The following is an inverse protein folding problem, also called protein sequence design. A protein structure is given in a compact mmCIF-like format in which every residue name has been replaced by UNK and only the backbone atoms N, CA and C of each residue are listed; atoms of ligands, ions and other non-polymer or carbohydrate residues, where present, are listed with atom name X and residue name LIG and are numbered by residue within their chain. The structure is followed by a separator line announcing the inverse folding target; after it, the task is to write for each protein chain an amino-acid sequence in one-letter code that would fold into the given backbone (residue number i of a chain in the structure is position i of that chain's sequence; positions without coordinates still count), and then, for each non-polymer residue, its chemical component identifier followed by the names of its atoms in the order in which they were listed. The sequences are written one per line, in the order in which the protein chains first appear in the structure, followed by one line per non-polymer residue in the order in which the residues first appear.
data_IF_523382728917
#
_entry.id   IF_523382728917
#
_cell.length_a   1.000
_cell.length_b   1.000
_cell.length_c   1.000
_cell.angle_alpha   90.00
_cell.angle_beta   90.00
_cell.angle_gamma   90.00
#
_symmetry.space_group_name_H-M   'P 1'
#
loop_
_entity.id
_entity.type
_entity.pdbx_description
1 polymer ?
#
# COMPACT_ATOMS: atom_id res chain seq x y z
N UNK A 1 -4.80 -24.67 -22.49
CA UNK A 1 -5.64 -24.00 -20.88
C UNK A 1 -6.17 -22.44 -21.61
N UNK A 2 -7.01 -22.64 -20.84
CA UNK A 2 -7.97 -21.49 -21.10
C UNK A 2 -8.12 -20.90 -20.07
N UNK A 3 -7.81 -18.97 -19.58
CA UNK A 3 -7.81 -17.63 -18.65
C UNK A 3 -8.50 -17.08 -18.72
N UNK A 4 -9.12 -16.55 -17.91
CA UNK A 4 -9.84 -15.62 -18.00
C UNK A 4 -9.40 -14.15 -17.28
N UNK A 5 -9.04 -12.95 -17.59
CA UNK A 5 -8.47 -12.11 -17.10
C UNK A 5 -9.24 -10.41 -16.92
N UNK A 6 -9.26 -9.51 -15.73
CA UNK A 6 -9.59 -8.71 -15.51
C UNK A 6 -9.04 -7.49 -16.51
N UNK A 7 -10.07 -7.26 -17.12
CA UNK A 7 -9.35 -6.23 -18.82
C UNK A 7 -8.53 -4.98 -18.31
N UNK A 8 -8.33 -4.60 -16.76
CA UNK A 8 -8.10 -4.02 -16.07
C UNK A 8 -6.73 -4.05 -15.12
N UNK A 9 -6.52 -5.37 -15.47
CA UNK A 9 -4.93 -5.53 -14.94
C UNK A 9 -3.96 -5.42 -15.99
N UNK A 10 -2.91 -4.06 -15.25
CA UNK A 10 -2.20 -3.47 -16.38
C UNK A 10 -0.75 -4.44 -16.90
N UNK A 11 -0.34 -4.15 -17.83
CA UNK A 11 0.57 -4.63 -18.47
C UNK A 11 0.70 -6.36 -18.71
N UNK A 12 -0.37 -7.26 -18.94
CA UNK A 12 -0.54 -8.51 -18.46
C UNK A 12 -0.78 -8.82 -20.43
N UNK A 13 -1.51 -8.29 -20.72
CA UNK A 13 -1.39 -8.03 -22.01
C UNK A 13 -0.38 -9.61 -23.17
N UNK A 14 0.26 -8.93 -23.39
CA UNK A 14 1.43 -9.38 -24.34
C UNK A 14 2.25 -10.76 -23.12
N UNK A 15 2.20 -10.85 -22.71
CA UNK A 15 2.59 -11.88 -21.02
C UNK A 15 2.19 -13.36 -21.10
N UNK A 16 0.82 -13.04 -21.19
CA UNK A 16 -0.13 -13.39 -20.53
C UNK A 16 -0.91 -14.57 -21.86
N UNK A 17 -0.43 -14.22 -23.53
CA UNK A 17 -0.46 -14.72 -24.57
C UNK A 17 0.48 -15.17 -24.94
N UNK A 18 1.50 -15.77 -24.31
CA UNK A 18 2.80 -16.61 -24.49
C UNK A 18 2.48 -17.62 -23.46
N UNK A 19 1.62 -17.35 -22.71
CA UNK A 19 1.87 -18.62 -20.99
C UNK A 19 0.18 -19.26 -21.50
N UNK A 20 -1.02 -18.82 -22.31
CA UNK A 20 -2.28 -19.38 -22.71
C UNK A 20 -2.64 -19.81 -23.56
N UNK A 21 -3.23 -20.87 -24.16
CA UNK A 21 -3.85 -21.07 -25.30
C UNK A 21 -5.09 -19.98 -25.64
N UNK A 22 -5.67 -19.67 -25.36
CA UNK A 22 -7.07 -18.91 -24.97
C UNK A 22 -7.13 -17.88 -23.99
N UNK A 23 -7.56 -16.82 -24.26
CA UNK A 23 -7.52 -15.63 -22.87
C UNK A 23 -8.93 -14.83 -23.43
N UNK A 24 -9.26 -14.80 -22.60
CA UNK A 24 -10.85 -14.36 -22.59
C UNK A 24 -10.40 -12.92 -21.90
N UNK A 25 -10.80 -11.71 -22.07
CA UNK A 25 -10.58 -10.35 -21.03
C UNK A 25 -12.46 -10.36 -21.11
N UNK A 26 -12.51 -10.02 -19.66
CA UNK A 26 -13.80 -9.33 -19.05
C UNK A 26 -13.06 -7.98 -17.81
N UNK A 27 -14.51 -7.01 -18.03
CA UNK A 27 -14.52 -6.30 -16.55
C UNK A 27 -14.78 -7.06 -15.27
N UNK A 28 -13.79 -7.25 -14.51
CA UNK A 28 -14.13 -7.77 -13.13
C UNK A 28 -15.47 -7.66 -12.57
N UNK A 29 -16.50 -6.44 -12.83
CA UNK A 29 -17.97 -7.26 -12.23
C UNK A 29 -18.71 -7.63 -12.68
N UNK A 30 -18.12 -8.36 -14.42
CA UNK A 30 -18.47 -9.02 -15.79
C UNK A 30 -18.09 -10.92 -15.67
N UNK A 31 -17.57 -10.97 -14.44
CA UNK A 31 -16.99 -12.76 -14.55
C UNK A 31 -18.56 -13.34 -14.20
N UNK A 32 -19.19 -14.01 -14.70
CA UNK A 32 -20.69 -15.24 -14.19
C UNK A 32 -20.06 -16.23 -14.56
N UNK A 33 -20.71 -17.02 -13.59
CA UNK A 33 -20.70 -18.53 -13.33
C UNK A 33 -20.50 -18.83 -15.31
N UNK A 34 -21.36 -18.40 -16.14
CA UNK A 34 -21.18 -19.02 -17.59
C UNK A 34 -19.60 -18.78 -18.02
N UNK A 35 -19.60 -17.80 -17.85
CA UNK A 35 -18.17 -17.18 -18.35
C UNK A 35 -16.78 -17.63 -18.13
N UNK A 36 -16.81 -17.94 -16.67
CA UNK A 36 -16.01 -19.02 -15.63
C UNK A 36 -16.08 -20.54 -15.80
N UNK A 37 -17.06 -21.12 -16.69
CA UNK A 37 -17.25 -22.25 -16.93
C UNK A 37 -16.55 -23.10 -17.12
N UNK A 38 -15.98 -22.81 -17.93
CA UNK A 38 -14.22 -23.67 -18.68
C UNK A 38 -13.00 -23.39 -18.81
N UNK A 39 -13.16 -22.07 -17.85
CA UNK A 39 -11.93 -21.56 -17.58
C UNK A 39 -10.69 -22.79 -16.52
N UNK A 40 -9.64 -23.32 -16.92
CA UNK A 40 -8.49 -23.28 -15.84
C UNK A 40 -8.15 -22.36 -14.76
N UNK A 41 -8.08 -20.96 -15.20
CA UNK A 41 -7.48 -20.39 -14.11
C UNK A 41 -8.19 -18.79 -14.79
N UNK A 42 -8.09 -18.09 -13.36
CA UNK A 42 -8.83 -16.94 -13.60
C UNK A 42 -7.76 -15.57 -12.82
N UNK A 43 -7.15 -14.49 -13.63
CA UNK A 43 -6.42 -13.27 -12.84
C UNK A 43 -7.53 -12.26 -12.61
N UNK A 44 -7.43 -12.16 -11.14
CA UNK A 44 -8.57 -10.55 -11.15
C UNK A 44 -8.02 -9.92 -10.19
N UNK A 45 -8.96 -9.36 -9.81
CA UNK A 45 -8.94 -7.77 -9.13
C UNK A 45 -9.97 -7.64 -8.40
N UNK A 46 -10.24 -6.67 -7.06
CA UNK A 46 -11.18 -6.83 -6.21
C UNK A 46 -12.60 -6.76 -6.55
N UNK A 47 -12.68 -6.50 -7.71
CA UNK A 47 -14.14 -6.26 -8.41
C UNK A 47 -14.65 -7.69 -8.71
N UNK A 48 -14.31 -8.62 -8.73
CA UNK A 48 -14.57 -10.04 -8.94
C UNK A 48 -14.64 -11.07 -7.83
N UNK A 49 -15.66 -10.96 -7.14
CA UNK A 49 -15.97 -11.98 -6.26
C UNK A 49 -15.98 -13.26 -6.21
N UNK A 50 -14.75 -14.24 -5.80
CA UNK A 50 -14.48 -15.45 -5.97
C UNK A 50 -14.91 -16.13 -5.28
N UNK A 51 -16.51 -16.57 -5.14
CA UNK A 51 -17.36 -17.72 -3.74
C UNK A 51 -17.64 -18.55 -4.63
N UNK A 52 -18.49 -19.10 -3.94
CA UNK A 52 -19.43 -20.56 -4.49
C UNK A 52 -20.05 -20.23 -5.58
N UNK A 53 -20.81 -19.30 -5.45
CA UNK A 53 -22.02 -18.62 -6.50
C UNK A 53 -21.38 -18.44 -8.13
N UNK A 54 -20.00 -18.05 -8.22
CA UNK A 54 -19.03 -17.78 -8.94
C UNK A 54 -18.80 -19.39 -9.46
N UNK A 55 -18.23 -19.86 -8.87
CA UNK A 55 -17.36 -20.63 -9.30
C UNK A 55 -17.43 -22.42 -8.99
N UNK A 56 -19.10 -22.10 -8.42
CA UNK A 56 -19.29 -23.79 -8.70
C UNK A 56 -19.43 -24.34 -9.74
N UNK A 57 -19.38 -25.81 -10.15
CA UNK A 57 -19.55 -26.49 -11.12
C UNK A 57 -18.35 -26.12 -12.40
N UNK A 58 -17.90 -24.60 -12.27
CA UNK A 58 -16.40 -24.46 -13.30
C UNK A 58 -15.58 -25.46 -13.07
N UNK A 59 -14.71 -25.32 -14.06
CA UNK A 59 -13.43 -26.05 -14.30
C UNK A 59 -12.31 -25.62 -13.71
N UNK A 60 -12.42 -24.36 -12.49
CA UNK A 60 -11.34 -23.21 -12.60
C UNK A 60 -10.47 -24.02 -11.34
N UNK A 61 -9.48 -24.27 -11.76
CA UNK A 61 -7.80 -24.65 -10.58
C UNK A 61 -7.00 -23.75 -9.94
N UNK A 62 -6.86 -22.71 -10.42
CA UNK A 62 -6.08 -21.86 -10.22
C UNK A 62 -6.81 -20.30 -9.91
N UNK A 63 -6.67 -19.21 -9.03
CA UNK A 63 -7.05 -18.02 -8.80
C UNK A 63 -6.14 -17.61 -8.55
N UNK A 64 -5.69 -16.23 -9.28
CA UNK A 64 -4.45 -14.78 -8.79
C UNK A 64 -4.84 -13.85 -9.04
N UNK A 65 -5.06 -13.16 -7.65
CA UNK A 65 -5.56 -11.74 -7.40
C UNK A 65 -3.98 -11.03 -7.80
N UNK A 66 -4.53 -9.66 -8.49
CA UNK A 66 -2.93 -8.81 -9.27
C UNK A 66 -3.18 -7.88 -7.72
N UNK A 67 -3.53 -7.96 -6.53
CA UNK A 67 -3.69 -7.50 -5.29
C UNK A 67 -3.44 -7.66 -4.14
N UNK A 68 -3.46 -6.94 -2.98
CA UNK A 68 -2.56 -6.85 -1.86
C UNK A 68 -3.60 -7.93 -0.93
N UNK A 69 -4.78 -7.11 -1.16
CA UNK A 69 -6.04 -7.63 -0.34
C UNK A 69 -6.45 -8.71 -1.08
N UNK A 70 -7.28 -9.77 -0.03
CA UNK A 70 -8.01 -10.58 -1.00
C UNK A 70 -9.43 -10.88 -0.01
N UNK A 71 -10.25 -10.33 0.55
CA UNK A 71 -11.27 -10.27 1.35
C UNK A 71 -12.51 -10.55 -0.13
N UNK A 72 -12.24 -10.68 -1.05
CA UNK A 72 -12.97 -11.21 -2.36
C UNK A 72 -12.83 -12.47 -2.64
N UNK A 73 -11.92 -12.94 -2.25
CA UNK A 73 -11.83 -14.79 -2.68
C UNK A 73 -12.44 -15.26 -1.16
N UNK A 74 -13.16 -16.02 -1.50
CA UNK A 74 -13.78 -17.06 -0.03
C UNK A 74 -12.69 -18.10 -0.28
N UNK A 75 -11.41 -17.97 0.45
CA UNK A 75 -10.85 -19.19 0.54
C UNK A 75 -11.04 -20.24 1.29
N UNK A 76 -12.34 -20.28 2.27
CA UNK A 76 -12.75 -21.52 2.55
C UNK A 76 -13.17 -22.46 1.50
N UNK A 77 -14.73 -21.92 0.47
CA UNK A 77 -15.00 -22.29 -0.12
C UNK A 77 -13.99 -22.77 -1.44
N UNK A 78 -12.89 -22.12 -1.76
CA UNK A 78 -11.56 -22.07 -2.71
C UNK A 78 -10.96 -23.75 -2.11
N UNK A 79 -10.56 -23.70 -0.50
CA UNK A 79 -10.08 -24.80 -0.29
C UNK A 79 -11.21 -26.09 -0.50
N UNK A 80 -12.30 -26.15 -0.04
CA UNK A 80 -13.42 -27.09 -0.20
C UNK A 80 -13.21 -27.27 -1.95
N UNK A 81 -13.16 -26.70 -2.22
CA UNK A 81 -13.77 -27.00 -3.93
C UNK A 81 -12.26 -27.55 -5.16
N UNK A 82 -11.24 -27.25 -3.68
CA UNK A 82 -9.28 -27.82 -4.35
C UNK A 82 -9.23 -26.74 -5.41
N UNK A 83 -9.64 -24.92 -5.39
CA UNK A 83 -9.22 -24.39 -5.97
C UNK A 83 -7.94 -23.29 -5.14
N UNK A 84 -6.76 -23.71 -6.33
CA UNK A 84 -6.01 -22.86 -5.41
C UNK A 84 -5.82 -21.63 -5.84
N UNK A 85 -5.33 -20.30 -4.77
CA UNK A 85 -5.14 -18.81 -4.53
C UNK A 85 -4.11 -18.55 -4.50
N UNK A 86 -3.95 -17.52 -5.00
CA UNK A 86 -2.87 -16.61 -4.67
C UNK A 86 -3.21 -14.88 -4.39
N UNK A 87 -2.61 -14.40 -3.60
CA UNK A 87 -2.58 -12.82 -4.08
C UNK A 87 -0.78 -11.82 -4.17
N UNK A 88 -1.00 -10.86 -4.05
CA UNK A 88 0.49 -9.89 -4.41
C UNK A 88 1.22 -9.35 -3.30
N UNK A 89 1.65 -10.18 -2.04
CA UNK A 89 1.96 -9.31 -1.32
C UNK A 89 3.10 -9.10 -1.30
N UNK A 90 2.97 -7.45 -0.72
CA UNK A 90 4.07 -6.12 -1.19
C UNK A 90 4.44 -5.87 -2.77
N UNK A 91 3.69 -6.06 -3.15
CA UNK A 91 4.16 -5.95 -4.55
C UNK A 91 3.99 -4.16 -4.66
N UNK A 92 3.35 -3.34 -4.17
CA UNK A 92 3.44 -1.98 -4.03
C UNK A 92 4.41 -1.47 -2.47
N UNK A 93 4.92 -2.58 -2.04
CA UNK A 93 5.62 -1.28 -0.86
C UNK A 93 7.15 -0.53 -1.31
N UNK A 94 7.14 -0.61 -2.19
CA UNK A 94 8.48 0.23 -2.58
C UNK A 94 7.09 1.78 -3.13
N UNK A 95 6.06 1.84 -3.50
CA UNK A 95 5.61 2.90 -3.29
C UNK A 95 5.19 3.46 -2.22
N UNK A 96 4.59 2.93 -1.53
CA UNK A 96 4.35 3.01 -0.06
C UNK A 96 5.78 3.77 0.45
N UNK A 97 7.33 3.00 0.70
CA UNK A 97 8.07 3.76 1.08
C UNK A 97 8.47 4.85 0.33
N UNK A 98 8.30 5.31 -1.17
CA UNK A 98 8.45 6.17 -1.88
C UNK A 98 7.33 7.73 -1.24
N UNK A 99 6.57 7.56 -1.04
CA UNK A 99 5.61 8.04 -0.24
C UNK A 99 6.02 8.55 1.03
N UNK A 100 6.38 7.70 2.06
CA UNK A 100 6.66 7.64 3.48
C UNK A 100 8.27 8.69 2.95
N UNK A 101 9.07 8.53 2.09
CA UNK A 101 10.46 9.21 1.98
C UNK A 101 9.84 10.31 1.36
N UNK A 102 8.96 11.49 0.57
CA UNK A 102 9.01 12.26 0.42
C UNK A 102 7.85 12.84 1.31
N UNK A 103 7.23 12.56 1.94
CA UNK A 103 6.50 12.88 3.02
C UNK A 103 7.42 13.12 3.74
N UNK A 104 8.50 12.40 4.86
CA UNK A 104 9.24 13.11 5.93
C UNK A 104 10.02 14.52 5.18
N UNK A 105 10.65 14.09 3.64
CA UNK A 105 11.39 15.38 3.50
C UNK A 105 10.79 16.50 3.45
N UNK A 106 9.00 16.36 3.30
CA UNK A 106 8.72 17.74 3.33
C UNK A 106 8.51 17.84 4.67
N UNK A 107 8.39 17.00 6.05
CA UNK A 107 8.49 17.90 7.13
C UNK A 107 9.83 18.34 7.26
N UNK A 108 10.64 17.89 7.23
CA UNK A 108 12.02 19.01 7.02
C UNK A 108 12.52 19.85 6.71
N UNK A 109 11.66 20.01 5.27
CA UNK A 109 11.77 21.58 4.54
C UNK A 109 10.38 22.29 5.02
N UNK A 110 9.68 21.82 5.13
CA UNK A 110 8.59 23.10 5.28
C UNK A 110 7.96 23.37 7.38
N UNK A 111 8.25 22.06 8.10
CA UNK A 111 7.98 22.13 9.02
C UNK A 111 9.23 22.03 10.05
N UNK A 112 10.20 22.21 9.50
CA UNK A 112 11.61 22.45 9.95
C UNK A 112 12.28 21.08 10.73
N UNK A 113 11.62 19.92 10.80
CA UNK A 113 11.93 18.50 11.24
C UNK A 113 13.51 18.85 11.07
N UNK A 114 14.29 18.43 11.78
CA UNK A 114 15.80 18.00 11.85
C UNK A 114 15.74 16.39 11.65
N UNK A 115 15.24 15.77 10.53
CA UNK A 115 15.73 14.20 10.39
C UNK A 115 16.44 13.73 11.32
N UNK A 116 17.58 14.04 11.04
CA UNK A 116 18.75 12.95 12.21
C UNK A 116 18.66 13.53 13.72
N UNK A 117 18.02 14.04 14.08
CA UNK A 117 17.85 14.36 15.36
C UNK A 117 16.56 13.71 15.65
N UNK A 118 15.74 12.87 14.84
CA UNK A 118 14.26 12.13 15.34
C UNK A 118 14.34 10.81 15.06
N UNK A 119 13.51 10.34 16.59
CA UNK A 119 12.76 8.93 16.68
C UNK A 119 12.19 8.59 15.52
N UNK A 120 11.82 7.75 14.87
CA UNK A 120 10.65 7.45 13.85
C UNK A 120 10.20 5.87 14.50
N UNK A 121 8.88 5.31 14.93
CA UNK A 121 8.57 4.52 14.91
C UNK A 121 7.49 3.63 14.24
N UNK A 122 8.06 2.50 13.70
CA UNK A 122 7.17 1.99 12.95
C UNK A 122 6.39 0.72 13.76
N UNK A 123 5.36 1.25 13.22
CA UNK A 123 4.27 0.29 13.50
C UNK A 123 3.68 -1.00 12.31
N UNK A 124 4.04 -2.01 12.59
CA UNK A 124 3.99 -3.20 11.38
C UNK A 124 5.49 -3.06 10.67
N UNK A 125 6.09 -4.21 11.06
CA UNK A 125 7.41 -4.37 10.15
C UNK A 125 7.26 -5.42 9.06
N UNK A 126 6.25 -5.40 8.21
CA UNK A 126 6.03 -6.32 7.20
C UNK A 126 7.07 -5.44 6.03
N UNK A 127 6.13 -6.27 4.57
CA UNK A 127 6.58 -5.35 3.35
C UNK A 127 6.74 -4.02 3.49
N UNK A 128 6.19 -3.21 3.75
CA UNK A 128 5.93 -1.92 3.60
C UNK A 128 7.15 -1.54 4.76
N UNK A 129 6.57 -1.79 6.52
CA UNK A 129 7.22 -1.44 7.45
C UNK A 129 8.84 -1.49 6.79
N UNK A 130 9.42 -2.34 6.41
CA UNK A 130 10.49 -2.74 6.30
C UNK A 130 11.39 -2.18 5.64
N UNK A 131 10.78 -1.40 4.10
CA UNK A 131 11.20 -0.50 3.16
C UNK A 131 10.91 1.14 4.11
N UNK A 132 10.32 1.04 4.89
CA UNK A 132 10.28 2.48 5.73
C UNK A 132 11.06 2.66 6.71
N UNK A 133 11.86 1.82 7.35
CA UNK A 133 12.31 1.49 8.15
C UNK A 133 14.11 2.07 7.71
N UNK A 134 14.08 1.12 6.14
CA UNK A 134 15.36 1.41 5.20
C UNK A 134 15.59 3.13 4.95
N UNK A 135 14.54 3.33 4.41
CA UNK A 135 14.08 4.82 4.03
C UNK A 135 14.56 5.89 5.37
N UNK A 136 13.65 5.21 5.99
CA UNK A 136 14.22 6.65 7.44
C UNK A 136 15.57 6.22 7.82
N UNK A 137 16.38 5.44 7.66
CA UNK A 137 17.80 4.88 8.78
C UNK A 137 18.35 5.98 7.00
N UNK A 138 18.31 5.74 6.14
CA UNK A 138 18.89 6.62 4.80
C UNK A 138 18.88 7.99 4.76
N UNK A 139 17.78 8.49 5.69
CA UNK A 139 17.33 9.90 5.99
C UNK A 139 18.42 10.19 7.43
N UNK A 140 18.89 9.51 8.17
CA UNK A 140 19.46 10.03 9.08
C UNK A 140 19.14 9.34 10.28
N UNK A 141 17.48 8.93 10.52
CA UNK A 141 16.71 8.97 11.50
C UNK A 141 16.81 7.55 12.70
N UNK A 142 16.93 7.84 13.82
CA UNK A 142 16.80 6.90 15.03
C UNK A 142 15.31 6.41 14.03
N UNK A 143 15.48 4.44 14.35
CA UNK A 143 14.37 3.83 13.95
C UNK A 143 14.14 2.78 15.00
N UNK A 144 12.92 3.37 15.84
CA UNK A 144 12.56 1.80 16.40
C UNK A 144 11.21 1.20 15.76
N UNK A 145 11.38 -0.37 15.95
CA UNK A 145 10.37 -1.02 15.35
C UNK A 145 9.58 -2.16 16.38
N UNK A 146 8.03 -2.09 15.81
CA UNK A 146 6.93 -2.36 16.58
C UNK A 146 6.50 -3.57 16.09
N UNK A 147 6.65 -4.91 15.93
CA UNK A 147 6.07 -5.65 15.60
C UNK A 147 5.51 -6.94 15.97
N UNK A 148 4.36 -7.04 17.05
CA UNK A 148 3.99 -7.63 18.50
C UNK A 148 4.05 -9.59 17.47
N UNK A 149 3.28 -9.77 16.42
CA UNK A 149 3.49 -10.96 15.86
C UNK A 149 4.82 -11.48 15.57
N UNK A 150 5.67 -11.00 14.87
CA UNK A 150 6.92 -10.73 14.57
C UNK A 150 7.81 -11.05 15.79
N UNK A 151 7.01 -10.33 16.76
CA UNK A 151 8.28 -10.68 18.52
C UNK A 151 7.99 -11.87 19.04
N UNK A 152 6.88 -12.22 18.62
CA UNK A 152 6.33 -13.46 19.41
C UNK A 152 6.89 -14.57 18.82
N UNK A 153 6.78 -14.49 17.55
CA UNK A 153 7.75 -15.34 16.37
C UNK A 153 9.09 -15.39 16.49
N UNK A 154 10.17 -14.14 16.39
CA UNK A 154 11.07 -14.02 16.24
C UNK A 154 11.83 -14.13 17.43
N UNK A 155 11.16 -13.25 18.53
CA UNK A 155 11.80 -13.61 19.50
C UNK A 155 12.03 -11.28 20.00
N UNK A 156 12.37 -11.15 21.39
CA UNK A 156 12.05 -9.79 21.26
C UNK A 156 13.34 -8.97 21.02
N UNK A 157 14.21 -9.19 20.52
CA UNK A 157 15.22 -8.91 20.19
C UNK A 157 15.01 -8.02 18.94
N UNK A 158 14.96 -6.50 18.94
CA UNK A 158 15.47 -5.81 17.60
C UNK A 158 14.04 -4.92 17.60
N UNK A 159 13.01 -5.33 18.78
CA UNK A 159 11.31 -4.80 18.64
C UNK A 159 11.60 -3.67 20.14
N UNK A 160 10.79 -2.85 19.78
CA UNK A 160 10.17 -2.01 21.19
C UNK A 160 8.72 -2.57 21.10
N UNK A 161 8.32 -1.78 22.59
CA UNK A 161 7.07 -2.24 23.00
C UNK A 161 6.24 -0.94 22.68
N UNK A 162 4.51 -1.11 22.16
CA UNK A 162 4.43 0.05 21.71
C UNK A 162 4.29 1.57 22.41
N UNK A 163 4.43 1.08 24.17
CA UNK A 163 4.71 1.96 25.25
C UNK A 163 5.46 2.99 24.83
N UNK A 164 6.61 2.14 24.21
CA UNK A 164 8.30 2.47 24.32
C UNK A 164 7.87 3.43 23.15
N UNK A 165 7.61 3.06 21.76
CA UNK A 165 7.42 3.99 20.80
C UNK A 165 6.54 5.34 21.26
N UNK A 166 5.53 4.92 21.93
CA UNK A 166 4.57 6.38 22.35
C UNK A 166 5.34 7.15 23.37
N UNK A 167 6.41 6.80 24.16
CA UNK A 167 7.13 7.72 25.00
C UNK A 167 8.64 8.38 24.53
N UNK A 168 9.30 7.53 23.00
CA UNK A 168 10.78 8.15 22.40
C UNK A 168 10.09 8.14 21.54
N UNK A 169 9.13 8.55 20.44
CA UNK A 169 9.56 8.54 18.99
C UNK A 169 8.57 10.24 18.79
N UNK A 170 9.36 10.89 18.05
CA UNK A 170 8.82 12.03 17.28
C UNK A 170 7.89 11.86 15.89
N UNK A 171 8.12 10.66 15.37
CA UNK A 171 7.15 10.29 14.19
C UNK A 171 6.62 9.00 14.49
N UNK A 172 5.45 8.41 14.61
CA UNK A 172 4.62 7.26 14.39
C UNK A 172 4.03 6.76 13.18
N UNK A 173 4.60 5.77 12.70
CA UNK A 173 3.69 5.49 10.95
C UNK A 173 3.46 3.68 11.26
N UNK A 174 1.91 3.46 11.05
CA UNK A 174 1.16 2.27 10.63
C UNK A 174 1.24 1.40 9.62
N UNK A 175 1.99 0.33 9.94
CA UNK A 175 1.99 -0.47 8.14
C UNK A 175 1.71 -1.84 8.97
N UNK A 176 0.65 -2.15 9.80
CA UNK A 176 -0.67 -3.29 9.89
C UNK A 176 -1.45 -3.20 9.26
N UNK A 177 -1.81 -4.99 9.02
CA UNK A 177 -2.76 -5.31 8.89
C UNK A 177 -4.05 -5.11 9.44
N UNK A 178 -5.46 -4.51 8.95
CA UNK A 178 -6.76 -4.63 9.92
C UNK A 178 -6.95 -5.91 10.37
N UNK A 179 -7.15 -6.16 11.60
CA UNK A 179 -7.86 -7.18 12.16
C UNK A 179 -8.59 -6.13 13.06
N UNK A 180 -9.94 -6.66 13.25
CA UNK A 180 -11.23 -6.29 14.14
C UNK A 180 -11.13 -6.77 15.54
N UNK A 181 -10.50 -8.29 15.60
CA UNK A 181 -10.49 -9.52 16.71
C UNK A 181 -9.63 -9.82 16.98
N UNK A 182 -9.08 -10.70 17.97
CA UNK A 182 -8.29 -11.39 18.87
C UNK A 182 -6.87 -11.14 19.01
N UNK A 183 -5.82 -11.73 19.39
CA UNK A 183 -4.96 -11.26 20.13
C UNK A 183 -4.25 -10.20 19.21
N UNK A 184 -4.30 -9.93 18.13
CA UNK A 184 -2.89 -9.10 17.73
C UNK A 184 -4.14 -7.95 16.89
N UNK A 185 -5.30 -7.63 17.78
CA UNK A 185 -6.04 -6.80 16.88
C UNK A 185 -5.48 -4.77 16.58
N UNK A 186 -6.00 -4.53 15.83
CA UNK A 186 -5.68 -3.33 15.32
C UNK A 186 -6.52 -1.88 14.83
N UNK A 187 -7.26 -2.80 14.43
CA UNK A 187 -9.40 -1.90 14.99
C UNK A 187 -8.85 -1.22 16.20
N UNK A 188 -8.72 0.76 15.39
CA UNK A 188 -8.93 1.58 16.53
C UNK A 188 -6.99 1.27 17.89
N UNK A 189 -5.95 1.16 17.14
CA UNK A 189 -5.12 0.68 17.63
C UNK A 189 -4.37 2.21 18.47
N UNK A 190 -4.50 3.31 17.72
CA UNK A 190 -4.70 4.36 18.09
C UNK A 190 -5.93 4.81 18.52
N UNK A 191 -6.34 5.13 19.49
CA UNK A 191 -7.29 5.41 19.94
C UNK A 191 -7.29 6.84 21.64
N UNK A 192 -7.89 7.25 21.64
CA UNK A 192 -7.77 7.93 23.14
C UNK A 192 -7.04 7.28 24.16
N UNK A 193 -6.80 6.66 24.62
CA UNK A 193 -5.88 5.95 25.15
C UNK A 193 -4.19 5.99 25.23
N UNK A 194 -4.23 5.10 23.91
CA UNK A 194 -2.74 6.13 22.82
C UNK A 194 -2.96 7.17 22.73
N UNK A 195 -2.96 8.08 22.60
CA UNK A 195 -2.91 9.15 22.46
C UNK A 195 -2.45 9.78 23.82
N UNK A 196 -3.34 9.51 24.63
CA UNK A 196 -2.87 10.35 25.89
C UNK A 196 -1.53 9.73 26.26
N UNK A 197 -0.85 8.08 25.83
CA UNK A 197 0.38 8.15 27.02
C UNK A 197 1.16 9.21 26.07
N UNK A 198 1.08 9.12 24.57
CA UNK A 198 2.16 10.20 24.31
C UNK A 198 2.88 11.07 25.04
N UNK A 199 4.54 11.19 24.72
CA UNK A 199 4.90 11.61 25.68
C UNK A 199 5.78 13.12 24.11
N UNK A 200 6.24 13.04 23.45
CA UNK A 200 7.30 13.84 22.58
C UNK A 200 5.83 14.59 21.30
N UNK A 201 4.70 14.86 21.60
CA UNK A 201 3.46 14.94 20.47
C UNK A 201 4.63 14.61 19.21
N UNK A 202 4.09 13.57 18.31
CA UNK A 202 4.70 13.13 17.51
C UNK A 202 3.83 13.29 16.35
N UNK A 203 4.65 13.33 15.20
CA UNK A 203 3.57 13.03 13.82
C UNK A 203 2.76 11.97 13.62
N UNK A 204 1.71 11.94 13.32
CA UNK A 204 1.22 10.75 12.81
C UNK A 204 1.12 10.42 11.66
N UNK A 205 1.56 9.41 11.25
CA UNK A 205 1.43 8.83 9.33
C UNK A 205 0.64 7.16 9.25
N UNK A 206 -0.61 7.55 8.81
CA UNK A 206 -1.29 6.27 8.27
C UNK A 206 -1.36 5.88 7.02
N UNK A 207 -0.66 5.00 6.53
CA UNK A 207 -0.90 4.33 5.00
C UNK A 207 -1.21 3.30 5.02
N UNK A 208 -1.80 2.42 6.04
CA UNK A 208 -2.27 1.15 6.04
C UNK A 208 -3.99 0.78 5.82
N UNK A 209 -4.33 1.30 6.85
CA UNK A 209 -6.10 1.15 6.99
C UNK A 209 -6.79 2.24 7.66
N UNK A 210 -7.72 2.84 7.13
CA UNK A 210 -8.23 3.92 8.10
C UNK A 210 -8.51 3.49 9.73
N UNK A 211 -9.04 2.66 9.66
CA UNK A 211 -10.11 2.00 10.84
C UNK A 211 -8.94 1.83 11.98
N UNK A 212 -7.20 2.07 11.48
CA UNK A 212 -6.20 1.79 12.84
C UNK A 212 -6.00 2.67 13.53
N UNK A 213 -6.84 4.21 13.13
CA UNK A 213 -6.82 5.38 14.00
C UNK A 213 -7.98 5.48 14.05
N UNK A 214 -8.54 5.64 15.35
CA UNK A 214 -9.60 6.27 15.61
C UNK A 214 -9.60 7.51 15.28
N UNK A 215 -10.68 7.97 14.41
CA UNK A 215 -10.50 9.27 13.71
C UNK A 215 -10.91 10.76 14.33
N UNK A 216 -11.79 10.57 15.69
CA UNK A 216 -12.61 11.33 17.07
C UNK A 216 -10.95 11.20 17.95
N UNK A 217 -10.68 10.48 17.82
CA UNK A 217 -9.35 10.32 18.92
C UNK A 217 -8.36 11.27 18.34
N UNK A 218 -7.67 10.95 17.35
CA UNK A 218 -7.00 11.78 16.44
C UNK A 218 -7.22 13.52 16.20
N UNK A 219 -8.42 13.08 15.33
CA UNK A 219 -9.03 15.03 15.75
C UNK A 219 -8.96 15.94 17.49
N UNK A 220 -9.01 14.96 18.16
CA UNK A 220 -8.92 15.12 19.49
C UNK A 220 -7.51 15.56 19.95
N UNK A 221 -6.75 14.59 19.53
CA UNK A 221 -4.93 15.02 19.67
C UNK A 221 -4.58 16.01 19.32
N UNK A 222 -5.02 16.48 17.78
CA UNK A 222 -4.57 17.72 17.35
C UNK A 222 -5.10 18.41 17.60
N UNK A 223 -6.07 18.65 18.14
CA UNK A 223 -6.74 19.86 18.75
C UNK A 223 -6.06 20.66 20.22
N UNK A 224 -5.83 19.05 21.04
CA UNK A 224 -5.36 19.49 22.24
C UNK A 224 -3.82 19.38 22.28
N UNK A 225 -3.09 19.41 21.24
CA UNK A 225 -1.51 19.63 21.15
C UNK A 225 -1.05 18.36 21.37
N UNK A 226 -1.75 16.83 22.03
CA UNK A 226 -1.00 15.43 22.16
C UNK A 226 -0.47 15.15 20.95
N UNK A 227 -0.55 15.97 19.37
CA UNK A 227 -0.04 15.32 18.37
C UNK A 227 0.20 16.59 17.67
N UNK A 228 1.54 17.03 16.85
CA UNK A 228 1.78 18.04 16.51
C UNK A 228 1.28 18.36 15.11
N UNK A 229 1.20 17.22 14.31
CA UNK A 229 0.80 16.99 12.65
C UNK A 229 0.32 15.53 12.40
N UNK A 230 -0.37 15.74 11.16
CA UNK A 230 -0.63 14.07 10.83
C UNK A 230 -0.65 13.84 9.10
N UNK A 231 -0.18 13.12 9.01
CA UNK A 231 0.06 12.62 7.45
C UNK A 231 -1.13 11.51 7.28
N UNK A 232 -2.18 11.67 5.92
CA UNK A 232 -3.04 10.36 6.37
C UNK A 232 -3.48 10.33 5.24
N UNK A 233 -2.89 8.58 4.48
CA UNK A 233 -3.50 8.32 3.23
C UNK A 233 -5.01 7.53 3.35
N UNK A 234 -5.49 6.85 4.06
CA UNK A 234 -6.48 5.74 4.66
C UNK A 234 -7.14 6.73 5.72
N UNK A 235 -8.45 6.10 5.03
CA UNK A 235 -10.04 6.99 6.24
C UNK A 235 -10.35 6.14 6.71
N UNK A 236 -11.05 6.79 7.66
CA UNK A 236 -12.48 5.71 8.13
C UNK A 236 -13.54 6.06 7.49
N UNK A 237 -14.21 5.02 6.80
CA UNK A 237 -15.30 5.49 5.74
C UNK A 237 -15.19 5.80 4.28
N UNK A 238 -13.95 5.58 4.09
CA UNK A 238 -13.75 5.21 2.57
C UNK A 238 -14.39 5.41 2.10
N UNK A 239 -15.21 6.49 0.90
CA UNK A 239 -14.90 7.65 0.32
C UNK A 239 -15.43 8.68 1.00
N UNK A 240 -16.34 8.15 2.02
CA UNK A 240 -17.66 9.29 2.59
C UNK A 240 -16.05 9.74 3.93
N UNK A 241 -15.12 10.17 3.94
CA UNK A 241 -14.23 10.95 4.84
C UNK A 241 -14.54 12.27 5.51
N UNK A 242 -13.83 11.98 6.71
CA UNK A 242 -13.74 12.89 7.55
C UNK A 242 -13.49 14.50 6.83
N UNK A 243 -14.16 15.65 6.88
CA UNK A 243 -13.69 17.02 6.06
C UNK A 243 -12.94 17.94 7.11
N UNK A 244 -13.07 17.53 8.52
CA UNK A 244 -12.83 18.47 9.60
C UNK A 244 -11.43 17.96 9.75
N UNK A 245 -11.06 16.74 9.78
CA UNK A 245 -9.81 15.82 9.66
C UNK A 245 -9.17 16.31 8.10
N UNK A 246 -9.50 16.24 7.87
CA UNK A 246 -8.82 16.31 5.52
C UNK A 246 -8.40 17.64 5.89
N UNK A 247 -9.16 18.81 6.58
CA UNK A 247 -8.80 20.15 6.45
C UNK A 247 -7.15 20.50 7.61
N UNK A 248 -7.46 19.85 8.30
CA UNK A 248 -6.42 19.76 10.08
C UNK A 248 -5.06 19.00 9.47
N UNK A 249 -5.35 17.72 8.56
CA UNK A 249 -3.80 17.44 8.63
C UNK A 249 -2.51 17.89 7.61
N UNK A 250 -1.59 17.88 7.86
CA UNK A 250 -0.45 18.61 6.65
C UNK A 250 -0.75 17.71 5.98
N UNK A 251 -1.02 16.47 5.16
CA UNK A 251 -1.02 16.18 4.18
C UNK A 251 -2.25 14.60 4.33
N UNK A 252 -3.34 15.15 3.40
CA UNK A 252 -3.93 13.82 3.27
C UNK A 252 -4.31 13.65 1.50
N UNK A 253 -4.11 12.53 1.42
CA UNK A 253 -4.69 11.90 0.20
C UNK A 253 -5.56 10.53 -0.09
N UNK A 254 -5.83 10.57 -1.34
CA UNK A 254 -7.30 9.26 -1.26
C UNK A 254 -6.65 8.12 -1.25
N UNK A 255 -6.06 7.44 -0.61
CA UNK A 255 -5.49 6.29 -0.84
C UNK A 255 -4.49 5.37 -2.01
N UNK A 256 -3.37 6.28 -1.82
CA UNK A 256 -2.40 6.02 -3.10
C UNK A 256 -1.39 6.31 -2.83
N UNK A 257 -1.02 6.03 -1.69
CA UNK A 257 0.50 5.74 -0.87
C UNK A 257 0.67 4.60 -2.34
N UNK A 258 0.10 3.54 -2.34
CA UNK A 258 0.83 2.66 -2.87
C UNK A 258 0.49 2.37 -4.00
N UNK A 259 0.14 3.17 -4.81
CA UNK A 259 -0.16 3.60 -6.31
C UNK A 259 1.37 4.32 -7.13
N UNK A 260 1.77 3.16 -8.05
CA UNK A 260 2.56 3.41 -8.58
C UNK A 260 2.58 2.63 -10.04
N UNK A 261 2.59 2.61 -11.27
CA UNK A 261 3.41 2.34 -12.13
C UNK A 261 3.79 0.49 -11.79
N UNK A 262 4.94 0.44 -10.71
CA UNK A 262 6.06 0.05 -10.80
C UNK A 262 5.60 -1.28 -10.19
N UNK A 263 4.46 -0.94 -8.57
CA UNK A 263 3.77 -1.83 -7.76
C UNK A 263 2.74 -2.43 -9.02
N UNK A 264 1.93 -1.99 -9.45
CA UNK A 264 0.89 -2.87 -10.23
C UNK A 264 1.58 -3.50 -11.17
N UNK A 265 2.97 -3.37 -12.34
CA UNK A 265 3.53 -4.29 -12.81
C UNK A 265 4.14 -5.47 -11.88
N UNK A 266 5.10 -5.48 -10.49
CA UNK A 266 5.05 -6.28 -9.28
C UNK A 266 4.04 -7.18 -9.20
N UNK A 267 2.42 -6.90 -9.05
CA UNK A 267 1.32 -7.35 -8.78
C UNK A 267 0.84 -8.44 -9.82
N UNK A 268 0.93 -7.50 -11.58
CA UNK A 268 0.88 -8.69 -12.42
C UNK A 268 1.97 -9.96 -12.72
N UNK A 269 2.91 -9.64 -12.03
CA UNK A 269 4.37 -10.34 -12.55
C UNK A 269 4.15 -11.30 -11.34
N UNK A 270 3.80 -11.14 -10.17
CA UNK A 270 3.33 -11.75 -9.60
C UNK A 270 2.37 -12.87 -9.32
N UNK A 271 1.15 -12.70 -9.87
CA UNK A 271 0.23 -12.82 -10.74
C UNK A 271 0.56 -14.51 -11.76
N UNK A 272 1.23 -13.74 -12.96
CA UNK A 272 1.88 -14.34 -13.88
C UNK A 272 2.66 -15.79 -13.38
N UNK A 273 4.08 -15.04 -12.45
CA UNK A 273 5.05 -16.23 -11.72
C UNK A 273 4.17 -17.04 -10.74
N UNK A 274 3.36 -16.82 -10.35
CA UNK A 274 2.57 -18.17 -9.28
C UNK A 274 1.44 -19.06 -10.32
N UNK A 275 0.91 -18.37 -11.67
CA UNK A 275 0.38 -19.19 -12.37
C UNK A 275 1.63 -19.84 -13.19
N UNK A 276 1.88 -19.86 -13.69
CA UNK A 276 3.21 -20.02 -14.05
C UNK A 276 3.58 -21.18 -13.43
N UNK A 277 4.40 -21.52 -12.31
CA UNK A 277 4.51 -22.17 -11.15
C UNK A 277 3.10 -23.66 -11.07
N UNK A 278 2.14 -23.36 -11.08
CA UNK A 278 1.35 -23.94 -10.36
C UNK A 278 0.67 -24.89 -11.49
N UNK A 279 0.78 -24.27 -12.79
CA UNK A 279 0.95 -24.96 -13.92
C UNK A 279 1.84 -25.91 -14.76
N UNK A 280 3.45 -25.75 -14.04
CA UNK A 280 4.55 -25.67 -14.30
C UNK A 280 4.83 -25.33 -16.13
N UNK A 281 4.45 -24.01 -16.22
CA UNK A 281 4.70 -23.85 -17.46
C UNK A 281 5.88 -22.73 -17.28
N UNK A 282 7.18 -22.89 -18.58
CA UNK A 282 8.37 -22.34 -18.68
C UNK A 282 7.84 -21.49 -19.69
N UNK A 283 7.76 -19.75 -19.41
CA UNK A 283 7.51 -18.73 -20.46
C UNK A 283 8.35 -17.90 -20.34
N UNK A 284 9.00 -17.04 -21.16
CA UNK A 284 9.39 -15.88 -21.14
C UNK A 284 9.06 -14.52 -21.44
N UNK A 285 8.55 -13.76 -20.33
CA UNK A 285 7.91 -12.55 -20.39
C UNK A 285 8.21 -11.40 -19.65
N UNK A 286 8.31 -9.88 -19.56
CA UNK A 286 9.21 -9.11 -19.28
C UNK A 286 7.03 -8.39 -18.79
N UNK A 287 7.42 -8.13 -17.88
CA UNK A 287 6.57 -6.89 -17.31
C UNK A 287 6.74 -5.88 -17.25
N UNK A 288 7.14 -4.79 -17.50
CA UNK A 288 7.79 -3.43 -17.48
C UNK A 288 6.59 -2.53 -17.93
N UNK A 289 6.41 -1.10 -16.74
CA UNK A 289 5.78 0.01 -17.21
C UNK A 289 6.28 0.84 -17.94
N UNK A 290 5.58 1.76 -18.51
CA UNK A 290 6.03 2.99 -19.50
C UNK A 290 7.15 3.55 -18.51
N UNK A 291 8.61 3.90 -19.30
CA UNK A 291 8.93 5.24 -18.73
C UNK A 291 8.48 6.47 -18.19
N UNK A 292 9.12 6.78 -16.97
CA UNK A 292 8.99 8.39 -16.75
C UNK A 292 8.75 9.18 -17.81
N UNK A 293 7.78 10.19 -18.16
CA UNK A 293 8.34 11.45 -18.55
C UNK A 293 9.51 12.27 -18.91
N UNK A 294 10.26 11.76 -17.77
CA UNK A 294 11.15 12.61 -17.55
C UNK A 294 11.82 12.01 -16.24
N UNK A 295 12.72 10.68 -17.25
CA UNK A 295 13.55 10.07 -16.72
C UNK A 295 14.98 10.18 -16.08
N UNK A 296 15.45 11.21 -16.47
CA UNK A 296 16.93 12.01 -15.78
C UNK A 296 16.39 13.49 -14.89
N UNK A 297 16.79 13.63 -13.34
CA UNK A 297 16.10 13.94 -12.62
C UNK A 297 17.75 15.15 -12.24
N UNK A 298 17.88 16.74 -12.51
CA UNK A 298 18.51 17.52 -12.31
C UNK A 298 18.28 18.13 -11.13
N UNK A 299 19.12 17.99 -10.37
CA UNK A 299 18.33 18.80 -8.52
C UNK A 299 19.60 19.35 -7.76
N UNK A 300 19.32 20.46 -7.01
CA UNK A 300 20.95 20.59 -6.06
C UNK A 300 21.01 20.07 -4.83
N UNK A 301 20.15 19.20 -4.40
CA UNK A 301 19.95 17.89 -3.01
C UNK A 301 19.38 16.91 -3.60
N UNK A 302 19.88 15.98 -2.88
CA UNK A 302 18.82 14.52 -2.92
C UNK A 302 17.24 14.72 -2.52
N UNK A 303 16.95 15.63 -1.80
CA UNK A 303 15.45 15.74 -1.49
C UNK A 303 15.10 16.54 -2.06
N UNK A 304 15.68 17.49 -3.12
CA UNK A 304 14.86 18.11 -4.29
C UNK A 304 14.74 16.72 -5.28
N UNK A 305 15.76 16.26 -5.36
CA UNK A 305 15.36 15.13 -6.20
C UNK A 305 14.28 14.02 -6.09
N UNK A 306 14.25 13.76 -4.94
CA UNK A 306 12.68 12.72 -4.74
C UNK A 306 11.59 13.63 -4.39
N UNK A 307 11.78 14.70 -4.32
CA UNK A 307 10.09 15.92 -4.83
C UNK A 307 10.13 16.08 -6.29
N UNK A 308 10.84 16.05 -7.10
CA UNK A 308 10.91 15.60 -8.24
C UNK A 308 10.36 14.38 -9.13
N UNK A 309 10.71 13.82 -8.81
CA UNK A 309 10.59 12.21 -8.83
C UNK A 309 8.77 11.97 -8.14
N UNK A 310 8.65 12.83 -6.89
CA UNK A 310 7.35 12.61 -6.33
C UNK A 310 6.85 13.28 -5.13
N UNK A 311 6.18 14.53 -5.39
CA UNK A 311 5.57 15.48 -4.57
C UNK A 311 4.53 14.88 -4.48
N UNK A 312 3.72 14.49 -2.83
CA UNK A 312 2.35 14.18 -2.11
C UNK A 312 1.37 15.35 -1.60
N UNK A 313 2.28 16.49 -2.15
CA UNK A 313 1.16 17.65 -1.68
C UNK A 313 0.50 17.95 -2.98
N UNK A 314 0.89 17.83 -4.32
CA UNK A 314 -0.07 17.54 -5.50
C UNK A 314 -1.53 16.70 -5.32
N UNK A 315 -1.02 15.72 -4.84
CA UNK A 315 -2.51 14.92 -4.27
C UNK A 315 -2.78 14.95 -3.33
N UNK A 316 -2.73 15.73 -2.20
CA UNK A 316 -2.76 16.33 -0.82
C UNK A 316 -4.41 17.56 -1.51
N UNK A 317 -3.39 18.46 -1.90
CA UNK A 317 -3.86 19.74 -2.45
C UNK A 317 -5.04 19.24 -3.44
N UNK A 318 -5.05 18.21 -4.60
CA UNK A 318 -6.28 17.99 -5.00
C UNK A 318 -7.16 17.37 -4.42
N UNK A 319 -7.10 16.33 -3.05
CA UNK A 319 -8.13 15.86 -2.65
C UNK A 319 -8.46 17.12 -1.23
N UNK A 320 -7.88 17.99 -0.64
CA UNK A 320 -8.47 19.51 -0.15
C UNK A 320 -9.31 19.98 -0.58
N UNK A 321 -9.16 20.21 -2.51
CA UNK A 321 -9.82 21.02 -2.99
C UNK A 321 -11.45 20.41 -3.59
N UNK A 322 -11.12 18.94 -3.79
CA UNK A 322 -12.62 18.53 -4.01
C UNK A 322 -12.29 17.22 -3.69
N UNK A 323 -12.54 17.35 -2.33
CA UNK A 323 -13.14 16.05 -1.49
C UNK A 323 -14.06 14.95 -1.76
N UNK A 324 -15.15 15.52 -2.79
CA UNK A 324 -16.21 14.79 -3.56
C UNK A 324 -15.72 13.93 -4.57
N UNK A 325 -14.13 13.80 -5.06
CA UNK A 325 -14.22 13.37 -6.25
C UNK A 325 -12.57 12.15 -5.32
N UNK A 326 -12.69 11.81 -4.37
CA UNK A 326 -12.06 11.20 -3.51
C UNK A 326 -11.66 9.67 -4.55
N UNK A 327 -12.94 8.90 -5.12
CA UNK A 327 -12.86 7.61 -5.69
C UNK A 327 -12.15 8.17 -7.14
N UNK A 328 -12.62 9.43 -7.52
CA UNK A 328 -12.06 9.73 -9.28
C UNK A 328 -10.69 10.00 -9.23
N UNK A 329 -10.06 10.46 -7.90
CA UNK A 329 -8.77 10.78 -8.01
C UNK A 329 -7.94 9.47 -7.80
N UNK A 330 -8.50 8.75 -6.88
CA UNK A 330 -7.57 7.19 -6.74
C UNK A 330 -7.98 6.17 -8.01
N UNK A 331 -9.26 6.35 -8.41
CA UNK A 331 -9.18 5.77 -9.96
C UNK A 331 -8.90 5.81 -10.87
N UNK A 332 -8.51 7.27 -11.48
CA UNK A 332 -7.79 7.85 -12.63
C UNK A 332 -6.34 8.25 -12.21
N UNK A 333 -5.95 7.21 -10.99
CA UNK A 333 -4.87 8.34 -10.38
C UNK A 333 -3.18 7.64 -11.85
N UNK A 334 -2.54 8.81 -11.92
CA UNK A 334 -1.80 9.05 -12.63
C UNK A 334 -0.55 8.01 -13.06
N UNK A 335 0.52 7.41 -13.56
CA UNK A 335 1.30 6.61 -13.77
C UNK A 335 2.72 7.61 -13.19
N UNK A 336 2.62 7.28 -11.93
CA UNK A 336 3.40 7.40 -10.80
C UNK A 336 4.76 6.52 -11.14
N UNK A 337 6.00 6.56 -11.22
CA UNK A 337 7.00 6.06 -10.95
C UNK A 337 8.00 5.74 -10.13
N UNK A 338 8.30 4.73 -9.40
CA UNK A 338 9.41 4.38 -8.47
C UNK A 338 10.70 5.28 -8.46
N UNK A 339 11.39 5.00 -7.73
CA UNK A 339 12.98 5.78 -7.42
C UNK A 339 13.46 4.87 -9.00
N UNK A 340 13.87 3.90 -9.09
CA UNK A 340 14.78 3.08 -9.85
C UNK A 340 14.39 3.40 -11.50
N UNK A 341 13.11 4.10 -11.38
CA UNK A 341 12.77 4.62 -12.93
C UNK A 341 13.57 5.91 -13.45
N UNK A 342 14.46 6.78 -12.58
CA UNK A 342 15.16 7.28 -12.66
C UNK A 342 16.55 7.96 -12.57
N UNK A 343 17.34 8.37 -13.49
CA UNK A 343 18.72 8.69 -12.99
C UNK A 343 18.89 10.06 -12.60
N UNK A 344 19.76 10.37 -11.31
CA UNK A 344 19.77 11.29 -11.05
C UNK A 344 21.10 12.04 -11.71
N UNK A 345 21.19 13.21 -12.10
CA UNK A 345 22.40 13.62 -12.64
C UNK A 345 22.50 14.89 -12.49
N UNK A 346 24.07 15.17 -12.01
CA UNK A 346 24.65 16.33 -11.19
C UNK A 346 24.31 16.56 -9.60
N UNK A 347 24.25 15.50 -8.84
CA UNK A 347 24.45 15.94 -7.60
C UNK A 347 25.89 16.22 -7.17
N UNK A 348 25.99 17.67 -6.74
CA UNK A 348 26.83 17.71 -6.11
C UNK A 348 27.29 17.32 -4.81
N UNK A 349 28.36 16.46 -4.34
CA UNK A 349 28.41 15.50 -3.11
C UNK A 349 28.36 16.44 -2.05
#
# INVERSE_FOLDING_TARGET
MKIIVDDKIPFIKEAIEKIADEVVYAPGKDFTPSLVKDADALIIRTRTRCNRELLEGSKVKFIATATIGFDHIDAEYCREAGITWTNAPGCNSASVAQYLQSSLILLQTLKGINLPEVTIGIIGVGNVGSKVAKVAQELGMRVLLNDLPREDREGKQGFSSLQTLAEECDVLTFHVPLYKEGGYKTCHLADDAFFQSLKRKPVIINTSRGEIIETGALLNALETGLVSDAIIDVWENEPAINLTLLDKVFLGTPHIAGYSADGKANATRMSLDALCRYFNIQADYQIIPPAPSQPRITADTLSAAYLQMYDPRQDSNALKTHPELFEKLRGDYPLRREKEAYVIVNHPE
#
